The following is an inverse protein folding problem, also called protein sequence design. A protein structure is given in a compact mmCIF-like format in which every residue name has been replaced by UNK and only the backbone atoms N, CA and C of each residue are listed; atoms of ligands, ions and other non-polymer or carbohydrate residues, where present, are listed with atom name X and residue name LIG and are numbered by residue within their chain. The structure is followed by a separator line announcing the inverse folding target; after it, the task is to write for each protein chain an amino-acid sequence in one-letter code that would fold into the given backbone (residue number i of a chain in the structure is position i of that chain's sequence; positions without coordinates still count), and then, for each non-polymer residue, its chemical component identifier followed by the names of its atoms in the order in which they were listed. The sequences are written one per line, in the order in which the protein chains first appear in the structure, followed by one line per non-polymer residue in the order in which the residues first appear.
data_IF_694957524643
#
_entry.id   IF_694957524643
#
_cell.length_a   1.000
_cell.length_b   1.000
_cell.length_c   1.000
_cell.angle_alpha   90.00
_cell.angle_beta   90.00
_cell.angle_gamma   90.00
#
_symmetry.space_group_name_H-M   'P 1'
#
loop_
_entity.id
_entity.type
_entity.pdbx_description
1 polymer ?
#
# COMPACT_ATOMS: atom_id res chain seq x y z
N UNK A 1 21.29 36.48 -15.31
CA UNK A 1 20.54 36.50 -16.40
C UNK A 1 19.33 37.47 -16.01
N UNK A 2 19.49 38.72 -15.94
CA UNK A 2 17.95 39.57 -15.47
C UNK A 2 17.39 39.48 -17.13
N UNK A 3 16.13 39.52 -17.00
CA UNK A 3 15.53 39.67 -18.16
C UNK A 3 14.59 41.04 -18.65
N UNK A 4 15.64 41.99 -18.95
CA UNK A 4 14.83 43.35 -19.55
C UNK A 4 13.31 42.64 -20.37
N UNK A 5 12.11 43.10 -20.06
CA UNK A 5 10.73 43.54 -20.25
C UNK A 5 9.69 44.39 -20.32
N UNK A 6 10.81 44.95 -21.39
CA UNK A 6 9.69 46.55 -21.35
C UNK A 6 9.43 46.10 -23.10
N UNK A 7 7.68 46.13 -22.67
CA UNK A 7 6.48 46.27 -24.15
C UNK A 7 5.41 45.70 -23.67
N UNK A 8 4.79 45.74 -24.49
CA UNK A 8 2.85 44.98 -24.42
C UNK A 8 3.34 43.61 -24.13
N UNK A 9 4.29 42.88 -24.22
CA UNK A 9 4.36 41.76 -23.56
C UNK A 9 4.15 41.41 -22.26
N UNK A 10 4.66 41.88 -21.70
CA UNK A 10 4.49 42.19 -20.09
C UNK A 10 2.70 41.46 -19.68
N UNK A 11 1.98 41.96 -20.44
CA UNK A 11 0.33 41.77 -20.11
C UNK A 11 0.31 40.37 -20.42
N UNK A 12 0.50 39.80 -21.90
CA UNK A 12 0.30 38.55 -21.99
C UNK A 12 1.21 37.69 -21.10
N UNK A 13 2.46 38.02 -20.75
CA UNK A 13 3.34 36.99 -19.73
C UNK A 13 2.81 36.62 -18.61
N UNK A 14 2.44 38.64 -17.69
CA UNK A 14 1.51 38.34 -16.83
C UNK A 14 -0.09 37.29 -16.76
N UNK A 15 -0.78 37.21 -18.04
CA UNK A 15 -1.54 36.75 -17.97
C UNK A 15 -1.42 34.92 -17.99
N UNK A 16 -0.20 34.63 -18.72
CA UNK A 16 -0.10 33.18 -18.90
C UNK A 16 0.18 32.90 -17.51
N UNK A 17 1.12 33.64 -16.74
CA UNK A 17 1.59 33.46 -15.20
C UNK A 17 0.20 33.00 -14.27
N UNK A 18 -0.24 33.62 -13.99
CA UNK A 18 -1.50 34.03 -13.62
C UNK A 18 -2.40 32.90 -13.96
N UNK A 19 -2.82 32.64 -14.83
CA UNK A 19 -3.72 31.68 -15.04
C UNK A 19 -2.84 30.06 -15.39
N UNK A 20 -1.51 29.88 -15.24
CA UNK A 20 -0.76 28.84 -15.00
C UNK A 20 -1.11 28.71 -13.01
N UNK A 21 -0.82 29.92 -12.60
CA UNK A 21 -0.69 29.99 -11.11
C UNK A 21 -2.77 29.55 -10.63
N UNK A 22 -3.44 30.00 -10.90
CA UNK A 22 -4.66 29.67 -11.08
C UNK A 22 -5.24 28.11 -11.33
N UNK A 23 -4.29 27.48 -12.58
CA UNK A 23 -4.40 25.88 -12.65
C UNK A 23 -3.51 25.36 -11.84
N UNK A 24 -2.69 25.51 -11.09
CA UNK A 24 -1.84 25.29 -10.00
C UNK A 24 -2.69 25.18 -8.48
N UNK A 25 -3.09 26.01 -8.20
CA UNK A 25 -3.74 26.51 -6.92
C UNK A 25 -5.01 25.89 -7.38
N UNK A 26 -5.99 25.58 -8.32
CA UNK A 26 -7.39 25.00 -8.66
C UNK A 26 -7.19 23.63 -8.40
N UNK A 27 -5.44 22.77 -8.88
CA UNK A 27 -5.17 21.50 -8.84
C UNK A 27 -4.53 21.31 -7.84
N UNK A 28 -4.43 22.16 -6.52
CA UNK A 28 -3.47 21.60 -5.54
C UNK A 28 -4.94 22.16 -4.31
N UNK A 29 -5.45 22.81 -4.08
CA UNK A 29 -6.72 23.09 -3.44
C UNK A 29 -8.13 22.51 -3.54
N UNK A 30 -8.57 22.23 -4.60
CA UNK A 30 -9.65 21.62 -5.13
C UNK A 30 -9.74 19.71 -5.09
N UNK A 31 -7.87 19.45 -4.74
CA UNK A 31 -8.30 18.03 -4.67
C UNK A 31 -7.12 17.97 -3.57
N UNK A 32 -7.87 17.03 -2.36
CA UNK A 32 -7.97 17.04 -0.83
C UNK A 32 -6.47 15.91 -1.24
N UNK A 33 -5.98 15.81 -2.17
CA UNK A 33 -4.56 14.95 -2.26
C UNK A 33 -3.42 15.69 -2.32
N UNK A 34 -3.09 15.20 -0.91
CA UNK A 34 -1.45 15.14 -0.70
C UNK A 34 -1.07 13.94 -2.17
N UNK A 35 0.18 14.88 -2.47
CA UNK A 35 0.83 14.36 -3.16
C UNK A 35 1.19 13.05 -3.53
N UNK A 36 0.73 12.90 -5.27
CA UNK A 36 1.00 11.81 -5.49
C UNK A 36 0.77 11.75 -7.44
N UNK A 37 1.55 12.65 -7.94
CA UNK A 37 1.29 12.62 -9.39
C UNK A 37 3.24 12.66 -10.34
N UNK A 38 4.08 11.65 -9.37
CA UNK A 38 5.29 11.71 -9.98
C UNK A 38 5.61 10.03 -9.29
N UNK A 39 6.95 9.40 -10.09
CA UNK A 39 7.22 7.87 -9.09
C UNK A 39 7.51 7.99 -7.92
N UNK A 40 6.54 8.56 -7.28
CA UNK A 40 6.17 8.18 -5.54
C UNK A 40 5.28 7.58 -5.77
N UNK A 41 5.09 6.10 -5.92
CA UNK A 41 4.39 5.11 -5.57
C UNK A 41 3.43 5.22 -4.21
N UNK A 42 2.23 4.28 -4.41
CA UNK A 42 1.54 3.98 -3.10
C UNK A 42 2.41 3.89 -1.83
N UNK A 43 3.47 3.78 -1.51
CA UNK A 43 4.44 4.10 -0.48
C UNK A 43 3.91 5.51 0.41
N UNK A 44 3.90 6.69 -0.65
CA UNK A 44 3.33 8.00 0.01
C UNK A 44 2.21 7.86 0.35
N UNK A 45 1.15 6.94 -0.10
CA UNK A 45 -0.06 7.24 0.25
C UNK A 45 0.02 6.23 1.36
N UNK A 46 0.34 5.43 1.79
CA UNK A 46 1.46 4.84 3.00
C UNK A 46 1.92 5.25 4.43
N UNK A 47 1.37 6.52 4.29
CA UNK A 47 2.41 7.79 5.46
C UNK A 47 3.73 7.41 5.63
N UNK A 48 4.88 6.95 4.83
CA UNK A 48 6.05 6.59 5.41
C UNK A 48 6.86 7.83 4.98
N UNK A 49 6.27 8.59 4.77
CA UNK A 49 6.71 10.33 4.74
C UNK A 49 6.73 10.82 6.00
N UNK A 50 7.63 11.22 6.69
CA UNK A 50 7.83 12.40 7.54
C UNK A 50 8.07 11.66 9.01
N UNK A 51 9.54 12.06 9.46
CA UNK A 51 9.30 11.70 11.47
C UNK A 51 8.51 11.88 12.20
N UNK A 52 8.20 10.54 13.18
CA UNK A 52 7.37 10.27 14.14
C UNK A 52 8.34 10.30 14.84
N UNK A 53 8.55 11.22 16.53
CA UNK A 53 9.50 11.03 17.46
C UNK A 53 8.75 9.66 17.90
N UNK A 54 9.15 8.52 18.17
CA UNK A 54 9.03 7.39 19.13
C UNK A 54 9.20 7.41 20.71
N UNK A 55 8.29 7.31 20.92
CA UNK A 55 7.42 7.08 22.59
C UNK A 55 8.39 5.38 22.61
N UNK A 56 9.32 5.12 23.24
CA UNK A 56 10.08 3.50 23.47
C UNK A 56 9.48 2.36 22.89
N UNK A 57 9.71 1.80 21.83
CA UNK A 57 9.64 0.49 21.69
C UNK A 57 9.34 -0.07 22.67
N UNK A 58 10.27 -0.06 23.94
CA UNK A 58 10.30 -0.73 25.58
C UNK A 58 8.74 -1.23 25.81
N UNK A 59 7.46 0.35 25.51
CA UNK A 59 6.51 -0.03 25.78
C UNK A 59 5.67 -0.97 25.02
N UNK A 60 5.98 -1.07 23.89
CA UNK A 60 5.39 -1.91 23.00
C UNK A 60 5.50 -3.25 23.32
N UNK A 61 6.95 -3.67 23.56
CA UNK A 61 7.41 -5.14 24.11
C UNK A 61 6.92 -5.44 25.12
N UNK A 62 6.67 -4.53 26.32
CA UNK A 62 6.06 -5.04 27.66
C UNK A 62 4.53 -5.44 27.63
N UNK A 63 4.08 -4.71 26.28
CA UNK A 63 2.71 -5.12 25.81
C UNK A 63 2.22 -6.39 25.32
N UNK A 64 3.40 -6.53 24.39
CA UNK A 64 3.42 -7.88 23.46
C UNK A 64 3.69 -8.92 24.55
N UNK A 65 5.06 -9.05 25.56
CA UNK A 65 4.85 -9.52 26.93
C UNK A 65 3.49 -10.23 27.72
N UNK A 66 2.83 -9.07 27.28
CA UNK A 66 1.81 -8.86 28.59
C UNK A 66 0.52 -9.75 27.57
N UNK A 67 0.72 -9.55 26.73
CA UNK A 67 -0.81 -10.38 25.36
C UNK A 67 -0.13 -11.78 25.63
N UNK A 68 1.09 -12.09 24.86
CA UNK A 68 1.80 -13.35 25.06
C UNK A 68 1.41 -14.16 26.17
N UNK A 69 1.23 -13.82 27.50
CA UNK A 69 1.07 -14.00 28.74
C UNK A 69 -0.24 -14.39 28.98
N UNK A 70 -0.88 -13.63 27.85
CA UNK A 70 -2.24 -14.07 28.17
C UNK A 70 -2.67 -15.15 27.10
N UNK A 71 -2.33 -15.32 26.60
CA UNK A 71 -2.72 -16.30 25.02
C UNK A 71 -1.78 -17.84 25.51
N UNK A 72 -1.09 -17.25 26.60
CA UNK A 72 -0.30 -19.14 27.15
C UNK A 72 -1.46 -19.55 27.59
N UNK A 73 -2.35 -18.88 28.26
CA UNK A 73 -3.44 -19.01 29.02
C UNK A 73 -4.44 -19.55 28.34
N UNK A 74 -5.09 -18.48 27.45
CA UNK A 74 -6.44 -18.29 27.05
C UNK A 74 -5.84 -18.18 25.31
N UNK A 75 -5.42 -19.48 24.54
CA UNK A 75 -4.62 -19.09 23.13
C UNK A 75 -5.86 -18.47 22.46
N UNK A 76 -7.10 -18.35 22.94
CA UNK A 76 -8.43 -18.12 22.08
C UNK A 76 -8.92 -16.27 22.31
N UNK A 77 -7.83 -15.87 23.40
CA UNK A 77 -8.34 -14.28 23.77
C UNK A 77 -8.15 -13.49 22.62
N UNK A 78 -9.23 -12.79 21.98
CA UNK A 78 -9.73 -12.34 20.64
C UNK A 78 -8.55 -10.78 21.43
N UNK A 79 -8.86 -10.13 22.35
CA UNK A 79 -8.02 -9.19 23.08
C UNK A 79 -6.65 -9.16 22.84
N UNK A 80 -6.03 -10.09 23.66
CA UNK A 80 -5.06 -10.56 23.54
C UNK A 80 -4.79 -10.88 22.01
N UNK A 81 -5.03 -11.73 20.82
CA UNK A 81 -4.64 -11.83 19.60
C UNK A 81 -4.77 -10.16 18.91
N UNK A 82 -5.40 -9.11 19.32
CA UNK A 82 -5.88 -8.44 18.73
C UNK A 82 -4.71 -7.29 18.83
N UNK A 83 -3.90 -7.31 20.36
CA UNK A 83 -3.16 -6.24 21.17
C UNK A 83 -1.56 -6.98 20.38
N UNK A 84 -1.75 -8.19 20.20
CA UNK A 84 -0.35 -8.97 19.95
C UNK A 84 -0.42 -8.52 17.91
N UNK A 85 -1.12 -8.50 17.25
CA UNK A 85 -1.25 -8.18 16.32
C UNK A 85 -0.43 -6.47 16.06
N UNK A 86 -1.45 -5.79 16.47
CA UNK A 86 -0.97 -4.43 16.75
C UNK A 86 0.39 -3.93 17.34
N UNK A 87 0.97 -4.31 18.24
CA UNK A 87 2.24 -4.30 18.59
C UNK A 87 3.33 -4.31 17.82
N UNK A 88 2.78 -5.76 17.49
CA UNK A 88 3.81 -6.70 16.84
C UNK A 88 4.43 -5.17 15.20
N UNK A 89 3.02 -5.11 15.07
CA UNK A 89 3.63 -4.01 13.43
C UNK A 89 3.52 -2.99 14.32
N UNK A 90 3.64 -2.08 15.49
CA UNK A 90 3.94 -1.25 15.72
C UNK A 90 5.66 -1.22 15.77
N UNK A 91 6.39 -2.71 16.07
CA UNK A 91 7.75 -2.54 16.26
C UNK A 91 8.36 -3.08 14.91
N UNK A 92 7.57 -3.62 14.38
CA UNK A 92 8.53 -4.31 13.00
C UNK A 92 8.48 -2.55 12.34
N UNK A 93 7.62 -1.90 12.12
CA UNK A 93 7.79 -0.58 11.42
C UNK A 93 8.65 0.04 11.49
N UNK A 94 9.60 0.07 13.11
CA UNK A 94 11.08 0.79 13.27
C UNK A 94 12.23 0.26 12.66
N UNK A 95 11.61 -1.13 12.20
CA UNK A 95 12.96 -1.34 11.21
C UNK A 95 12.31 -1.52 9.67
N UNK A 96 11.44 -0.38 9.08
CA UNK A 96 11.52 -0.05 7.90
C UNK A 96 12.33 1.51 7.54
N UNK A 97 12.95 1.29 6.94
CA UNK A 97 13.43 2.53 6.44
C UNK A 97 13.56 2.58 4.99
N UNK A 98 13.62 3.89 4.22
CA UNK A 98 13.74 4.43 2.66
C UNK A 98 15.00 5.11 2.74
N UNK A 99 15.55 4.37 1.63
CA UNK A 99 16.71 5.19 1.12
C UNK A 99 16.74 6.68 0.14
N UNK A 100 16.76 7.90 1.41
CA UNK A 100 16.46 8.95 0.83
C UNK A 100 16.65 9.36 -0.84
N UNK A 101 17.51 9.00 -1.82
CA UNK A 101 18.36 9.38 -2.79
C UNK A 101 17.68 8.58 -3.92
N UNK A 102 17.13 6.82 -3.51
CA UNK A 102 16.65 6.03 -4.83
C UNK A 102 15.04 6.11 -4.37
N UNK A 103 14.32 6.03 -2.86
CA UNK A 103 13.56 5.80 -2.73
C UNK A 103 13.22 4.70 -2.10
N UNK A 104 14.38 3.92 -2.31
CA UNK A 104 14.42 2.40 -2.12
C UNK A 104 13.87 2.00 -0.51
N UNK A 105 13.01 0.81 -0.26
CA UNK A 105 12.24 1.00 0.86
C UNK A 105 13.06 -0.29 1.46
N UNK A 106 13.37 -0.51 2.38
CA UNK A 106 14.45 -1.77 2.87
C UNK A 106 13.72 -2.03 4.64
N UNK A 107 13.54 -3.60 4.70
CA UNK A 107 12.99 -3.98 5.61
C UNK A 107 13.74 -5.05 6.48
N UNK A 108 14.37 -4.57 7.61
CA UNK A 108 14.98 -5.31 8.43
C UNK A 108 15.08 -7.31 8.80
N UNK A 109 15.74 -7.87 9.44
CA UNK A 109 15.23 -8.88 9.64
C UNK A 109 14.14 -9.60 10.48
N UNK A 110 14.62 -8.26 11.64
CA UNK A 110 13.97 -8.27 12.87
C UNK A 110 12.30 -7.47 12.57
N UNK A 111 12.11 -6.36 11.68
CA UNK A 111 10.64 -6.39 11.46
C UNK A 111 10.09 -6.97 10.49
N UNK A 112 10.79 -8.24 9.83
CA UNK A 112 10.37 -9.19 9.01
C UNK A 112 9.25 -10.12 9.91
N UNK A 113 10.37 -10.53 11.17
CA UNK A 113 9.98 -11.63 11.90
C UNK A 113 8.94 -10.82 12.71
N UNK A 114 8.40 -9.93 13.31
CA UNK A 114 7.52 -8.89 13.76
C UNK A 114 6.38 -8.87 13.28
N UNK A 115 6.61 -8.44 11.42
CA UNK A 115 5.49 -8.68 10.43
C UNK A 115 4.97 -9.51 10.62
N UNK A 116 5.61 -10.85 10.48
CA UNK A 116 5.35 -12.38 10.75
C UNK A 116 4.01 -12.80 11.81
N UNK A 117 4.76 -12.62 12.96
CA UNK A 117 3.99 -12.40 14.25
C UNK A 117 2.93 -11.60 14.04
N UNK A 118 2.62 -10.29 13.70
CA UNK A 118 1.73 -9.93 13.38
C UNK A 118 0.18 -10.29 12.60
N UNK A 119 0.85 -11.08 11.48
CA UNK A 119 0.05 -11.73 10.43
C UNK A 119 -0.36 -12.64 11.59
N UNK A 120 0.41 -13.52 11.92
CA UNK A 120 0.27 -14.82 12.57
C UNK A 120 -1.03 -14.36 13.57
N UNK A 121 -0.63 -13.63 14.77
CA UNK A 121 -2.08 -13.04 15.65
C UNK A 121 -3.12 -12.99 14.85
N UNK A 122 -2.80 -11.76 13.71
CA UNK A 122 -4.36 -11.43 13.58
C UNK A 122 -5.03 -12.49 12.53
N UNK A 123 -4.52 -13.61 12.19
CA UNK A 123 -5.35 -14.90 11.42
C UNK A 123 -5.82 -15.67 12.31
N UNK A 124 -5.28 -15.64 13.38
CA UNK A 124 -6.06 -16.25 14.65
C UNK A 124 -7.03 -15.04 15.18
N UNK A 125 -6.97 -14.00 15.29
CA UNK A 125 -7.74 -13.22 15.51
C UNK A 125 -9.12 -13.84 15.11
N UNK A 126 -9.29 -13.36 13.50
CA UNK A 126 -10.20 -13.87 12.44
C UNK A 126 -10.74 -14.84 12.59
N UNK A 127 -10.19 -15.98 13.31
CA UNK A 127 -10.58 -17.26 13.23
C UNK A 127 -11.14 -17.72 14.07
N UNK A 128 -11.41 -16.73 15.80
CA UNK A 128 -11.97 -16.85 16.87
C UNK A 128 -12.81 -15.56 16.94
N UNK A 129 -12.56 -14.23 16.31
CA UNK A 129 -13.46 -13.18 16.67
C UNK A 129 -15.26 -13.41 16.32
N UNK A 130 -15.98 -13.34 16.68
CA UNK A 130 -17.19 -13.50 16.26
C UNK A 130 -18.24 -12.59 16.23
N UNK A 131 -17.59 -11.36 15.88
CA UNK A 131 -17.73 -9.64 16.07
C UNK A 131 -17.17 -9.54 14.44
N UNK A 132 -17.36 -8.07 14.25
CA UNK A 132 -16.84 -7.76 13.60
C UNK A 132 -15.46 -7.19 13.56
N UNK A 133 -14.38 -7.92 12.94
CA UNK A 133 -13.47 -7.13 12.99
C UNK A 133 -12.85 -5.46 13.02
N UNK A 134 -11.80 -5.82 13.89
CA UNK A 134 -11.45 -4.06 14.08
C UNK A 134 -10.87 -3.99 12.95
N UNK A 135 -11.54 -2.44 12.16
CA UNK A 135 -11.23 -2.22 11.34
C UNK A 135 -9.56 -1.22 11.52
N UNK A 136 -9.21 -0.78 12.17
CA UNK A 136 -8.13 0.17 12.33
C UNK A 136 -7.00 -0.94 12.53
N UNK A 137 -7.24 -1.97 12.88
CA UNK A 137 -6.19 -3.17 12.78
C UNK A 137 -5.99 -3.72 11.69
N UNK A 138 -7.27 -3.46 10.81
CA UNK A 138 -7.42 -4.92 9.73
C UNK A 138 -6.60 -3.52 8.90
N UNK A 139 -6.48 -2.11 8.86
CA UNK A 139 -5.99 -1.02 7.91
C UNK A 139 -4.36 -1.82 8.18
N UNK A 140 -3.97 -1.34 9.79
CA UNK A 140 -2.45 -1.79 9.91
C UNK A 140 -2.09 -3.18 9.39
N UNK A 141 -2.86 -4.27 9.24
CA UNK A 141 -2.30 -5.26 8.32
C UNK A 141 -2.13 -5.49 7.03
N UNK A 142 -2.86 -4.60 6.13
CA UNK A 142 -2.56 -4.44 4.97
C UNK A 142 -1.31 -3.84 4.74
N UNK A 143 -0.71 -3.31 5.36
CA UNK A 143 0.84 -2.85 5.76
C UNK A 143 1.82 -4.03 6.04
N UNK A 144 1.28 -4.38 6.75
CA UNK A 144 2.55 -5.86 7.37
C UNK A 144 2.20 -7.25 6.21
N UNK A 145 1.19 -7.44 5.60
CA UNK A 145 0.95 -8.11 4.18
C UNK A 145 1.70 -7.71 3.37
N UNK A 146 1.50 -6.42 3.21
CA UNK A 146 2.23 -5.67 1.98
C UNK A 146 3.73 -5.99 2.11
N UNK A 147 4.44 -5.43 3.58
CA UNK A 147 5.47 -5.44 3.62
C UNK A 147 6.24 -7.15 3.47
N UNK A 148 5.77 -8.23 3.97
CA UNK A 148 5.63 -9.55 4.08
C UNK A 148 5.59 -9.83 2.43
N UNK A 149 4.84 -8.81 1.56
CA UNK A 149 4.68 -9.61 0.24
C UNK A 149 3.62 -10.57 -0.28
N UNK A 150 2.85 -10.17 0.55
CA UNK A 150 1.57 -11.58 0.44
C UNK A 150 0.43 -10.86 0.37
N UNK A 151 0.51 -10.81 -0.84
CA UNK A 151 -1.21 -9.92 -1.70
C UNK A 151 -2.06 -10.25 -1.40
N UNK A 152 -2.50 -11.46 -0.79
CA UNK A 152 -4.03 -12.60 -0.24
C UNK A 152 -4.00 -11.83 0.79
N UNK A 153 -3.28 -11.45 1.76
CA UNK A 153 -3.30 -11.45 3.29
C UNK A 153 -3.66 -9.67 2.78
N UNK A 154 -3.02 -8.99 2.43
CA UNK A 154 -3.04 -7.42 2.32
C UNK A 154 -4.89 -7.04 1.67
N UNK A 155 -5.37 -8.26 0.19
CA UNK A 155 -6.67 -7.85 -0.32
C UNK A 155 -7.60 -8.08 0.83
N UNK A 156 -7.40 -9.32 1.78
CA UNK A 156 -8.13 -9.74 2.82
C UNK A 156 -8.65 -8.78 4.03
N UNK A 157 -7.15 -7.88 4.00
CA UNK A 157 -7.36 -7.17 5.22
C UNK A 157 -7.56 -6.05 4.85
N UNK A 158 -7.79 -5.25 3.52
CA UNK A 158 -8.19 -4.15 2.93
C UNK A 158 -9.84 -4.45 2.64
N UNK A 159 -10.27 -5.45 2.38
CA UNK A 159 -11.96 -6.46 2.49
C UNK A 159 -12.55 -5.58 3.63
N UNK A 160 -11.99 -6.37 4.93
CA UNK A 160 -12.51 -5.52 5.96
C UNK A 160 -12.55 -4.41 6.05
N UNK A 161 -11.44 -3.47 5.81
CA UNK A 161 -11.81 -2.52 5.87
C UNK A 161 -12.65 -1.58 5.34
N UNK A 162 -12.95 -1.47 3.75
CA UNK A 162 -13.19 -1.38 2.43
C UNK A 162 -15.28 -2.08 3.12
N UNK A 163 -15.26 -3.63 3.94
CA UNK A 163 -16.33 -3.55 4.27
C UNK A 163 -17.31 -2.82 5.51
N UNK A 164 -16.26 -2.47 6.13
CA UNK A 164 -16.67 -1.24 7.64
C UNK A 164 -16.75 -0.41 7.25
N UNK A 165 -15.69 0.35 6.31
CA UNK A 165 -16.23 1.15 6.58
C UNK A 165 -16.22 1.67 4.70
N UNK A 166 -17.41 1.93 4.10
CA UNK A 166 -17.96 1.47 2.61
C UNK A 166 -17.64 3.32 2.16
N UNK A 167 -16.63 2.97 1.59
CA UNK A 167 -16.68 4.72 0.64
C UNK A 167 -15.99 4.59 -0.34
N UNK A 168 -16.02 4.92 -1.48
CA UNK A 168 -15.28 5.44 -2.80
C UNK A 168 -13.70 5.14 -2.55
N UNK A 169 -12.62 5.58 -1.31
CA UNK A 169 -11.74 5.26 -1.53
C UNK A 169 -11.05 3.79 -1.00
N UNK A 170 -12.01 3.20 0.59
CA UNK A 170 -11.77 2.16 0.79
C UNK A 170 -11.60 0.81 -0.49
N UNK A 171 -12.79 1.18 -1.04
CA UNK A 171 -12.90 0.13 -2.28
C UNK A 171 -12.28 0.35 -3.18
N UNK A 172 -11.87 1.79 -3.52
CA UNK A 172 -10.86 1.80 -4.94
C UNK A 172 -9.19 1.31 -4.57
N UNK A 173 -8.91 1.57 -2.88
CA UNK A 173 -7.88 0.60 -2.70
C UNK A 173 -7.49 -0.89 -3.11
N UNK A 174 -9.12 -1.02 -2.65
CA UNK A 174 -9.09 -2.68 -2.53
C UNK A 174 -8.91 -3.23 -4.15
N UNK A 175 -9.69 -2.68 -5.14
CA UNK A 175 -9.30 -2.88 -6.84
C UNK A 175 -8.34 -2.65 -7.02
N UNK A 176 -7.51 -1.80 -6.77
CA UNK A 176 -5.85 -1.62 -6.83
C UNK A 176 -5.44 -2.44 -6.26
N UNK A 177 -5.49 -3.39 -5.09
CA UNK A 177 -4.47 -4.61 -4.48
C UNK A 177 -5.20 -5.55 -5.65
N UNK A 178 -6.17 -5.42 -6.08
CA UNK A 178 -7.19 -7.12 -6.77
C UNK A 178 -6.09 -6.95 -7.94
N UNK A 179 -6.25 -5.38 -9.07
CA UNK A 179 -5.96 -5.47 -10.11
C UNK A 179 -4.35 -5.91 -9.90
N UNK A 180 -3.31 -5.14 -8.96
CA UNK A 180 -2.06 -5.05 -9.24
C UNK A 180 -1.47 -6.48 -9.00
N UNK A 181 -2.12 -7.64 -7.69
CA UNK A 181 -2.24 -9.09 -8.29
C UNK A 181 -2.71 -10.05 -9.31
N UNK A 182 -3.05 -9.34 -10.56
CA UNK A 182 -3.41 -9.73 -11.11
C UNK A 182 -5.04 -10.67 -11.24
N UNK A 183 -6.04 -10.30 -9.86
CA UNK A 183 -7.24 -10.79 -9.86
C UNK A 183 -8.21 -9.81 -10.16
N UNK A 184 -8.34 -9.68 -11.90
CA UNK A 184 -8.94 -8.37 -12.23
C UNK A 184 -9.98 -8.58 -12.57
N UNK A 185 -10.91 -9.75 -11.73
CA UNK A 185 -12.45 -9.92 -11.97
C UNK A 185 -12.76 -9.77 -10.89
N UNK A 186 -12.40 -9.79 -9.58
CA UNK A 186 -12.14 -8.94 -8.61
C UNK A 186 -12.04 -7.73 -8.21
N UNK A 187 -10.86 -7.22 -8.49
CA UNK A 187 -10.81 -6.20 -9.46
C UNK A 187 -11.98 -4.86 -10.34
N UNK A 188 -12.10 -6.26 -11.14
CA UNK A 188 -13.44 -5.23 -12.12
C UNK A 188 -15.19 -5.19 -10.94
N UNK A 189 -15.00 -5.75 -10.40
CA UNK A 189 -16.65 -5.95 -9.11
C UNK A 189 -15.91 -4.70 -8.25
N UNK A 190 -14.90 -4.86 -7.71
CA UNK A 190 -14.53 -3.40 -6.83
C UNK A 190 -14.58 -2.53 -7.43
N UNK A 191 -14.04 -2.39 -8.60
CA UNK A 191 -14.00 -0.96 -9.00
C UNK A 191 -15.47 -0.66 -9.53
N UNK A 192 -16.48 -0.89 -9.61
CA UNK A 192 -17.83 -0.40 -9.85
C UNK A 192 -18.31 0.20 -8.37
N UNK A 193 -17.94 -1.00 -7.48
CA UNK A 193 -18.52 -0.20 -6.16
C UNK A 193 -17.65 0.76 -5.62
N UNK A 194 -16.42 1.30 -6.38
CA UNK A 194 -15.45 2.25 -5.59
C UNK A 194 -16.20 3.57 -6.43
N UNK A 195 -16.59 3.33 -8.00
CA UNK A 195 -17.32 4.79 -8.77
C UNK A 195 -18.37 4.77 -8.15
N UNK A 196 -19.37 4.07 -7.59
CA UNK A 196 -20.96 4.50 -7.27
C UNK A 196 -20.75 4.54 -6.17
N UNK A 197 -20.11 4.96 -5.23
CA UNK A 197 -19.60 5.54 -4.24
C UNK A 197 -18.68 6.90 -4.13
N UNK A 198 -18.53 7.04 -4.99
CA UNK A 198 -17.81 8.44 -5.36
C UNK A 198 -18.65 9.59 -5.89
N UNK A 199 -18.56 11.04 -5.61
CA UNK A 199 -19.41 11.88 -5.74
C UNK A 199 -18.87 12.60 -6.72
N UNK A 200 -20.28 13.08 -7.44
CA UNK A 200 -20.33 13.84 -8.81
C UNK A 200 -19.04 14.15 -9.93
N UNK A 201 -17.91 14.84 -9.56
CA UNK A 201 -16.97 14.79 -10.54
C UNK A 201 -15.79 13.99 -10.12
N UNK A 202 -15.77 13.37 -8.91
CA UNK A 202 -14.86 12.24 -8.99
C UNK A 202 -14.87 11.24 -9.47
N UNK A 203 -15.99 10.73 -9.63
CA UNK A 203 -16.73 9.42 -10.43
C UNK A 203 -15.80 9.30 -10.97
N UNK A 204 -15.68 10.33 -12.48
CA UNK A 204 -15.14 9.82 -14.06
C UNK A 204 -13.68 9.96 -13.16
N UNK A 205 -13.13 10.67 -12.39
CA UNK A 205 -11.18 10.70 -12.18
C UNK A 205 -11.09 9.26 -11.82
N UNK A 206 -11.79 8.88 -10.70
CA UNK A 206 -11.86 7.20 -10.14
C UNK A 206 -12.22 6.21 -11.03
N UNK A 207 -12.71 6.36 -11.76
CA UNK A 207 -13.08 5.20 -12.99
C UNK A 207 -11.66 5.43 -13.75
N UNK A 208 -11.45 6.54 -14.51
CA UNK A 208 -9.97 6.63 -15.05
C UNK A 208 -8.98 5.95 -14.57
N UNK A 209 -8.76 6.03 -13.41
CA UNK A 209 -7.58 5.61 -12.73
C UNK A 209 -7.74 3.98 -12.19
N UNK A 210 -9.01 3.43 -12.08
CA UNK A 210 -9.30 2.26 -12.05
C UNK A 210 -8.83 1.43 -13.29
N UNK A 211 -9.59 2.18 -14.71
CA UNK A 211 -9.38 1.47 -15.66
C UNK A 211 -7.92 1.38 -15.97
N UNK A 212 -6.85 2.45 -15.83
CA UNK A 212 -5.68 2.01 -16.05
C UNK A 212 -4.80 1.33 -14.90
N UNK A 213 -5.20 1.07 -13.83
CA UNK A 213 -4.87 0.09 -13.13
C UNK A 213 -4.86 -1.91 -13.50
N UNK A 214 -6.29 -1.49 -14.16
CA UNK A 214 -6.69 -2.99 -14.95
C UNK A 214 -5.82 -3.23 -16.17
N UNK A 215 -5.58 -2.41 -16.96
CA UNK A 215 -4.90 -2.35 -17.98
C UNK A 215 -3.52 -2.59 -17.71
N UNK A 216 -3.12 -2.06 -16.57
CA UNK A 216 -1.21 -2.72 -16.24
C UNK A 216 -1.40 -3.93 -15.46
N UNK A 217 -2.60 -4.61 -14.89
CA UNK A 217 -2.65 -5.97 -14.64
C UNK A 217 -2.85 -6.53 -15.35
N UNK A 218 -3.79 -6.47 -16.69
CA UNK A 218 -3.79 -7.09 -17.81
C UNK A 218 -2.66 -7.29 -18.27
N UNK A 219 -1.55 -6.56 -18.48
CA UNK A 219 -0.29 -6.52 -18.68
C UNK A 219 0.59 -7.10 -18.71
N UNK A 220 0.86 -7.25 -17.37
CA UNK A 220 1.37 -8.01 -16.58
C UNK A 220 0.95 -9.57 -16.59
N UNK A 221 -0.35 -9.67 -16.47
CA UNK A 221 -0.57 -11.34 -16.58
C UNK A 221 -0.62 -12.01 -17.93
N UNK A 222 -0.32 -11.06 -18.64
CA UNK A 222 -0.12 -11.72 -20.49
C UNK A 222 1.74 -11.32 -20.33
N UNK A 223 2.29 -11.11 -19.71
CA UNK A 223 3.59 -11.19 -19.66
C UNK A 223 4.19 -12.58 -18.86
N UNK A 224 3.37 -12.70 -17.67
CA UNK A 224 3.71 -13.58 -16.71
C UNK A 224 3.22 -15.20 -17.90
N UNK A 225 1.61 -15.07 -18.79
CA UNK A 225 1.77 -15.86 -19.33
C UNK A 225 2.69 -16.53 -20.48
N UNK A 226 3.12 -15.40 -20.78
CA UNK A 226 4.48 -15.33 -22.05
C UNK A 226 5.75 -16.10 -21.49
N UNK A 227 5.94 -15.52 -20.29
CA UNK A 227 6.67 -16.37 -19.29
C UNK A 227 7.12 -18.28 -19.37
N UNK A 228 5.82 -17.87 -18.79
CA UNK A 228 5.46 -19.65 -18.47
C UNK A 228 5.09 -20.54 -19.62
N UNK A 229 5.05 -19.68 -20.78
CA UNK A 229 5.15 -20.58 -21.98
C UNK A 229 6.39 -20.68 -22.48
N UNK A 230 7.26 -19.81 -22.43
CA UNK A 230 8.67 -19.48 -22.91
C UNK A 230 9.68 -20.87 -21.80
N UNK A 231 9.31 -20.43 -20.37
CA UNK A 231 10.03 -21.48 -19.62
C UNK A 231 9.50 -23.07 -20.20
N UNK A 232 9.09 -23.17 -21.06
CA UNK A 232 8.77 -24.59 -21.39
C UNK A 232 7.68 -25.57 -20.51
N UNK A 233 7.03 -25.05 -19.81
CA UNK A 233 6.41 -25.82 -18.61
C UNK A 233 6.90 -25.91 -17.35
N UNK A 234 8.48 -25.92 -17.54
CA UNK A 234 9.14 -26.18 -16.06
C UNK A 234 8.71 -24.84 -15.10
N UNK A 235 8.67 -25.90 -14.12
CA UNK A 235 7.81 -25.53 -12.78
C UNK A 235 9.33 -24.42 -11.84
N UNK A 236 9.49 -23.40 -11.97
CA UNK A 236 10.62 -22.58 -11.55
C UNK A 236 10.06 -22.74 -10.00
N UNK A 237 11.04 -23.28 -9.15
CA UNK A 237 10.94 -23.18 -7.67
C UNK A 237 10.15 -22.01 -7.42
N UNK A 238 9.67 -22.00 -6.47
CA UNK A 238 9.03 -20.79 -5.59
C UNK A 238 10.16 -20.00 -5.04
N UNK A 239 10.17 -19.08 -5.51
CA UNK A 239 11.43 -17.89 -5.14
C UNK A 239 11.96 -16.93 -6.21
N UNK A 240 11.43 -16.95 -7.48
CA UNK A 240 11.87 -15.73 -8.57
C UNK A 240 10.50 -15.65 -9.09
N UNK A 241 9.29 -15.39 -8.76
CA UNK A 241 8.30 -14.77 -9.44
C UNK A 241 9.06 -13.77 -9.51
N UNK A 242 8.97 -12.76 -10.46
CA UNK A 242 8.82 -11.21 -10.81
C UNK A 242 7.45 -10.55 -10.65
N UNK A 243 6.40 -11.37 -9.42
CA UNK A 243 5.72 -10.61 -9.27
C UNK A 243 6.00 -10.54 -7.26
N UNK A 244 7.30 -10.97 -7.12
CA UNK A 244 7.74 -10.76 -5.32
C UNK A 244 7.18 -9.72 -4.76
N UNK A 245 7.22 -8.78 -5.92
CA UNK A 245 6.21 -7.32 -5.10
C UNK A 245 5.01 -6.54 -6.10
N UNK A 246 3.89 -7.36 -5.92
CA UNK A 246 2.70 -6.32 -6.24
C UNK A 246 2.45 -5.02 -5.47
N UNK A 247 3.25 -4.86 -5.06
CA UNK A 247 3.40 -3.55 -4.16
C UNK A 247 4.77 -3.10 -4.05
N UNK A 248 5.64 -3.13 -5.20
CA UNK A 248 6.64 -2.76 -5.87
C UNK A 248 7.97 -3.15 -4.25
N UNK A 249 8.71 -3.87 -5.09
CA UNK A 249 10.25 -4.38 -3.74
C UNK A 249 10.94 -4.52 -5.16
N UNK A 250 12.27 -3.90 -4.54
CA UNK A 250 13.82 -4.12 -5.29
C UNK A 250 14.01 -5.81 -6.19
N UNK A 251 13.46 -6.42 -7.16
CA UNK A 251 14.01 -7.13 -7.39
C UNK A 251 15.53 -6.71 -7.56
N UNK A 252 16.42 -8.24 -6.99
CA UNK A 252 17.61 -7.79 -6.45
C UNK A 252 18.46 -6.88 -7.69
N UNK A 253 19.66 -6.54 -7.66
CA UNK A 253 20.70 -6.01 -8.74
C UNK A 253 21.54 -7.56 -8.50
N UNK A 254 21.54 -8.28 -9.65
CA UNK A 254 22.63 -9.37 -9.81
C UNK A 254 23.75 -8.87 -9.18
N UNK A 255 24.08 -9.87 -8.28
CA UNK A 255 25.31 -9.86 -7.72
C UNK A 255 26.61 -10.39 -8.67
N UNK A 256 27.18 -9.17 -9.45
CA UNK A 256 28.39 -9.17 -10.68
C UNK A 256 29.39 -10.83 -9.72
N UNK A 257 29.10 -11.77 -10.25
CA UNK A 257 30.48 -12.71 -10.49
C UNK A 257 31.96 -12.01 -11.04
N UNK A 258 32.86 -11.87 -10.01
CA UNK A 258 33.74 -11.32 -10.58
C UNK A 258 34.44 -12.55 -10.97
N UNK A 259 35.42 -12.06 -11.93
CA UNK A 259 36.44 -13.07 -13.06
C UNK A 259 37.55 -14.00 -12.27
#
# INVERSE_FOLDING_TARGET
MLFDLRGKRKRVVQVSYVLLALLFVVGFLGFGIGVGGGPGGIFDALGIGNGSSNPGTSQFQDNVDAAQAKLAKNPNDTKALLKLAENEYLIGKTGVTQDQSTGQISISNDAHTDFGQAADAWSKYLKVNKGKPDTSVAAEMVYVYAFLNDAAGAIEAQRIVAENEPNSNTYGTLAQFQYLSGDIAAGDETSKKAVSLASGAQKKAIQKQLDQLRKQGLQVQKQQKQAKKAAGGASTTPGTNPLEAPFGGAAGAPTPTSP
#
